data_IF_559017392296
#
_entry.id   IF_559017392296
#
_cell.length_a   1.000
_cell.length_b   1.000
_cell.length_c   1.000
_cell.angle_alpha   90.00
_cell.angle_beta   90.00
_cell.angle_gamma   90.00
#
_symmetry.space_group_name_H-M   'P 1'
#
loop_
_entity.id
_entity.type
_entity.pdbx_description
1 polymer ?
#
# COMPACT_ATOMS: atom_id res chain seq x y z
N UNK A 1 3.23 -1.06 13.00
CA UNK A 1 3.84 -1.27 13.85
C UNK A 1 5.47 -1.40 14.16
N UNK A 2 6.35 -1.09 15.14
CA UNK A 2 7.25 -1.02 14.89
C UNK A 2 8.17 -1.81 16.10
N UNK A 3 6.93 -3.26 16.56
CA UNK A 3 7.42 -3.95 17.52
C UNK A 3 8.06 -2.73 18.80
N UNK A 4 7.45 -1.57 19.38
CA UNK A 4 7.91 -0.71 20.28
C UNK A 4 8.37 0.19 19.97
N UNK A 5 9.18 0.19 18.98
CA UNK A 5 10.08 1.39 18.33
C UNK A 5 9.06 2.62 17.77
N UNK A 6 9.74 3.51 17.95
CA UNK A 6 8.82 4.78 17.04
C UNK A 6 9.35 5.44 16.52
N UNK A 7 8.69 5.40 14.97
CA UNK A 7 9.21 6.10 14.04
C UNK A 7 8.84 7.44 13.73
N UNK A 8 9.41 8.70 13.78
CA UNK A 8 9.22 9.63 13.36
C UNK A 8 9.99 10.44 12.24
N UNK A 9 8.64 10.85 11.19
CA UNK A 9 9.25 11.24 9.84
C UNK A 9 8.36 12.44 9.61
N UNK A 10 9.34 13.52 8.67
CA UNK A 10 8.64 14.75 8.59
C UNK A 10 9.55 15.12 6.65
N UNK A 11 9.50 16.32 6.12
CA UNK A 11 10.06 16.59 5.27
C UNK A 11 11.03 17.15 5.71
N UNK A 12 12.15 17.04 6.43
CA UNK A 12 13.38 17.67 7.29
C UNK A 12 13.88 16.63 7.86
N UNK A 13 13.38 15.29 8.48
CA UNK A 13 14.33 14.42 9.07
C UNK A 13 13.32 12.75 9.39
N UNK A 14 14.29 11.66 9.01
CA UNK A 14 13.60 10.60 9.96
C UNK A 14 14.73 10.50 10.79
N UNK A 15 13.68 9.97 12.08
CA UNK A 15 14.73 9.62 13.43
C UNK A 15 13.38 8.59 13.52
N UNK A 16 14.22 7.39 14.03
CA UNK A 16 13.78 6.02 15.10
C UNK A 16 14.49 6.06 16.61
N UNK A 17 13.05 5.54 17.23
CA UNK A 17 13.69 5.90 18.62
C UNK A 17 13.48 4.35 18.99
N UNK A 18 14.15 3.60 20.15
CA UNK A 18 13.85 2.41 21.20
C UNK A 18 12.60 2.96 21.70
N UNK A 19 12.07 1.42 22.66
CA UNK A 19 11.55 1.28 23.18
C UNK A 19 11.78 2.07 24.45
N UNK A 20 12.80 2.49 24.55
CA UNK A 20 13.40 3.27 25.90
C UNK A 20 13.48 4.74 25.51
N UNK A 21 13.27 5.13 24.39
CA UNK A 21 13.70 6.51 23.67
C UNK A 21 14.75 6.75 23.41
N UNK A 22 16.02 6.03 22.80
CA UNK A 22 17.43 6.00 22.71
C UNK A 22 16.52 6.46 20.84
N UNK A 23 17.33 7.25 20.43
CA UNK A 23 17.88 7.30 19.10
C UNK A 23 18.77 5.90 18.62
N UNK A 24 17.65 5.17 17.84
CA UNK A 24 18.45 4.19 16.67
C UNK A 24 18.50 4.48 15.44
N UNK A 25 18.47 5.55 14.63
CA UNK A 25 18.45 5.87 13.23
C UNK A 25 18.01 6.95 13.61
N UNK A 26 19.04 8.21 12.41
CA UNK A 26 18.55 9.45 12.56
C UNK A 26 19.14 10.09 10.95
N UNK A 27 18.46 10.45 10.25
CA UNK A 27 18.80 11.29 8.96
C UNK A 27 18.12 12.72 8.65
N UNK A 28 18.96 13.30 8.21
CA UNK A 28 17.89 14.69 7.59
C UNK A 28 17.81 14.06 6.12
N UNK A 29 16.36 15.08 5.89
CA UNK A 29 15.72 15.30 4.93
C UNK A 29 15.08 16.57 4.16
N UNK A 30 15.30 16.59 2.99
CA UNK A 30 14.77 17.30 2.30
C UNK A 30 13.40 16.86 1.05
N UNK A 31 12.09 16.52 1.45
CA UNK A 31 11.22 16.01 1.09
C UNK A 31 9.81 17.25 1.16
N UNK A 32 9.30 17.41 0.02
CA UNK A 32 7.57 17.62 -0.01
C UNK A 32 6.90 17.21 1.24
N UNK A 33 6.35 15.87 0.83
CA UNK A 33 5.07 15.73 1.89
C UNK A 33 5.83 14.07 1.69
N UNK A 34 6.22 13.56 3.11
CA UNK A 34 6.58 12.85 3.55
C UNK A 34 5.35 11.51 4.20
N UNK A 35 5.36 10.37 3.81
CA UNK A 35 4.26 9.22 4.32
C UNK A 35 4.82 8.17 4.76
N UNK A 36 4.26 7.38 5.76
CA UNK A 36 4.72 6.32 6.34
C UNK A 36 3.76 5.19 6.51
N UNK A 37 4.17 4.07 5.93
CA UNK A 37 3.69 2.53 6.14
C UNK A 37 4.36 2.16 6.74
N UNK A 38 3.88 0.85 7.80
CA UNK A 38 4.63 0.24 9.01
C UNK A 38 3.60 -1.29 9.16
N UNK A 39 4.80 -2.71 8.98
CA UNK A 39 3.77 -3.66 9.57
C UNK A 39 5.05 -4.57 9.50
N UNK A 40 4.57 -5.50 10.55
CA UNK A 40 5.49 -6.41 10.99
C UNK A 40 6.84 -6.85 11.77
N UNK A 41 7.38 -5.40 12.09
CA UNK A 41 8.53 -4.74 12.65
C UNK A 41 9.51 -4.27 11.67
N UNK A 42 8.71 -3.57 10.40
CA UNK A 42 9.09 -2.95 9.12
C UNK A 42 8.71 -1.52 8.53
N UNK A 43 9.06 -1.02 8.04
CA UNK A 43 8.80 0.67 7.48
C UNK A 43 9.40 1.23 6.60
N UNK A 44 8.25 1.52 5.64
CA UNK A 44 9.23 2.67 4.60
C UNK A 44 8.60 4.07 4.88
N UNK A 45 9.18 4.74 4.49
CA UNK A 45 9.32 6.32 4.85
C UNK A 45 9.62 6.73 2.77
N UNK A 46 8.56 7.36 2.60
CA UNK A 46 8.87 7.75 1.09
C UNK A 46 7.79 9.36 0.69
N UNK A 47 8.25 10.21 -0.13
CA UNK A 47 7.83 11.20 -0.67
C UNK A 47 6.50 10.88 -1.18
N UNK A 48 5.36 11.27 -1.38
CA UNK A 48 4.36 11.55 -1.94
C UNK A 48 4.53 12.34 -3.25
N UNK A 49 4.46 11.71 -4.67
CA UNK A 49 5.09 12.36 -5.89
C UNK A 49 6.61 12.65 -6.05
N UNK A 50 7.19 12.19 -4.98
CA UNK A 50 8.70 11.74 -5.28
C UNK A 50 9.42 10.71 -6.07
N UNK A 51 10.62 10.46 -6.09
CA UNK A 51 10.90 9.26 -6.22
C UNK A 51 11.90 8.58 -5.14
N UNK A 52 12.08 9.22 -3.69
CA UNK A 52 13.06 8.73 -2.27
C UNK A 52 12.10 7.80 -1.68
N UNK A 53 12.67 6.66 -1.07
CA UNK A 53 11.92 5.77 -0.08
C UNK A 53 13.05 4.92 0.77
N UNK A 54 12.97 4.86 2.02
CA UNK A 54 13.78 4.68 3.08
C UNK A 54 12.86 3.44 3.41
N UNK A 55 13.98 2.27 3.72
CA UNK A 55 12.97 0.91 4.14
C UNK A 55 13.61 0.88 5.35
N UNK A 56 13.09 1.15 6.25
CA UNK A 56 13.77 0.73 7.73
C UNK A 56 13.04 -0.69 8.27
N UNK A 57 13.88 -1.22 9.46
CA UNK A 57 13.82 -2.03 10.80
C UNK A 57 14.04 -1.21 11.68
N UNK A 58 13.75 -2.43 13.09
CA UNK A 58 14.22 -1.98 14.07
C UNK A 58 15.67 -1.72 14.57
N UNK A 59 16.51 -1.75 13.53
CA UNK A 59 17.99 -1.75 14.08
C UNK A 59 18.23 -0.88 12.94
N UNK A 60 17.24 0.24 12.33
CA UNK A 60 17.73 1.05 11.28
C UNK A 60 17.61 1.58 10.25
N UNK A 61 18.36 1.89 9.23
CA UNK A 61 17.76 2.03 7.79
C UNK A 61 18.41 0.52 7.12
N UNK A 62 17.74 -0.40 6.37
CA UNK A 62 18.00 -1.46 5.43
C UNK A 62 18.39 -0.82 4.44
N UNK A 63 17.51 0.12 3.39
CA UNK A 63 18.12 0.33 2.48
C UNK A 63 17.45 2.12 2.11
N UNK A 64 17.69 2.94 1.49
CA UNK A 64 17.60 3.83 0.91
C UNK A 64 17.55 3.36 -1.06
N UNK A 65 16.46 3.83 -1.70
CA UNK A 65 15.86 3.55 -2.92
C UNK A 65 15.52 4.52 -3.53
N UNK A 66 16.58 4.83 -4.71
CA UNK A 66 15.84 5.87 -6.38
C UNK A 66 14.60 5.24 -6.69
N UNK A 67 13.44 5.78 -6.84
CA UNK A 67 12.49 4.71 -8.01
C UNK A 67 12.50 5.76 -9.48
N UNK A 68 11.99 4.42 -10.55
CA UNK A 68 12.29 5.06 -11.47
C UNK A 68 11.12 6.50 -11.89
N UNK A 69 9.46 6.29 -10.91
CA UNK A 69 8.90 7.54 -11.20
C UNK A 69 8.13 7.65 -10.01
N UNK A 70 7.88 8.71 -10.17
CA UNK A 70 7.04 9.38 -9.17
C UNK A 70 6.11 8.36 -7.85
N UNK A 71 6.44 7.87 -6.73
CA UNK A 71 5.79 7.39 -5.93
C UNK A 71 4.17 7.88 -5.57
N UNK A 72 3.01 6.98 -6.12
CA UNK A 72 1.67 7.89 -5.58
C UNK A 72 1.43 6.92 -4.05
N UNK A 73 1.71 6.12 -4.19
CA UNK A 73 1.62 5.30 -2.40
C UNK A 73 2.25 3.69 -2.41
N UNK A 74 2.85 3.50 -0.69
CA UNK A 74 3.59 2.14 -0.78
C UNK A 74 2.81 1.92 0.41
N UNK A 75 2.75 0.28 0.13
CA UNK A 75 1.68 -0.81 1.53
C UNK A 75 3.00 -1.51 1.68
N UNK A 76 2.96 -1.41 3.32
CA UNK A 76 3.94 -2.41 4.15
C UNK A 76 2.97 -4.03 4.11
N UNK A 77 3.54 -5.20 4.26
CA UNK A 77 2.69 -5.75 3.99
C UNK A 77 3.42 -6.92 4.92
N UNK A 78 3.10 -8.10 5.49
CA UNK A 78 3.87 -9.13 6.31
C UNK A 78 5.16 -9.74 6.11
N UNK A 79 6.08 -9.67 6.80
CA UNK A 79 7.78 -10.40 6.31
C UNK A 79 8.03 -9.53 5.66
N UNK A 80 7.73 -7.82 5.52
CA UNK A 80 9.26 -6.80 4.87
C UNK A 80 8.49 -6.98 3.79
N UNK A 81 7.78 -7.43 3.22
CA UNK A 81 7.34 -7.45 1.62
C UNK A 81 6.47 -6.11 1.46
N UNK A 82 6.58 -5.29 0.26
CA UNK A 82 5.87 -3.93 0.36
C UNK A 82 5.20 -3.83 -1.46
N UNK A 83 4.42 -3.01 -1.52
CA UNK A 83 4.00 -2.72 -2.93
C UNK A 83 4.21 -1.40 -2.88
N UNK A 84 4.30 -1.23 -3.79
CA UNK A 84 5.25 0.62 -4.11
C UNK A 84 4.09 0.89 -5.72
N UNK A 85 3.21 1.69 -5.54
CA UNK A 85 2.93 2.39 -6.61
C UNK A 85 3.21 3.50 -7.12
N UNK A 86 3.37 3.55 -8.47
CA UNK A 86 4.31 4.63 -9.22
C UNK A 86 4.28 5.11 -10.45
N UNK A 87 4.26 5.95 -10.92
CA UNK A 87 4.21 7.04 -12.22
C UNK A 87 5.29 6.20 -13.32
N UNK A 88 4.95 5.73 -14.36
CA UNK A 88 5.45 5.01 -15.79
C UNK A 88 5.59 5.62 -16.62
N UNK A 89 6.23 6.00 -17.39
CA UNK A 89 6.59 6.38 -18.71
C UNK A 89 5.57 5.53 -19.85
N UNK A 90 4.84 6.38 -20.48
CA UNK A 90 4.05 4.76 -21.59
C UNK A 90 2.91 4.29 -20.73
N UNK A 91 2.47 4.46 -19.46
CA UNK A 91 1.35 3.82 -18.82
C UNK A 91 0.74 4.77 -17.84
N UNK A 92 -0.19 4.50 -17.54
CA UNK A 92 -1.05 5.25 -16.52
C UNK A 92 -0.72 4.99 -14.88
N UNK A 93 -0.35 3.92 -14.75
CA UNK A 93 0.63 3.29 -13.00
C UNK A 93 1.17 2.39 -13.38
N UNK A 94 2.50 1.77 -12.48
CA UNK A 94 2.82 0.41 -12.30
C UNK A 94 3.12 0.06 -10.89
N UNK A 95 2.84 -0.99 -10.54
CA UNK A 95 3.34 -1.11 -9.68
C UNK A 95 4.26 -2.43 -9.15
N UNK A 96 5.33 -2.27 -8.28
CA UNK A 96 6.58 -3.07 -8.24
C UNK A 96 5.98 -4.01 -6.83
N UNK A 97 6.05 -4.98 -6.48
CA UNK A 97 6.45 -5.41 -5.45
C UNK A 97 7.55 -5.89 -5.11
N UNK A 98 8.27 -6.00 -3.51
CA UNK A 98 9.54 -5.80 -3.33
C UNK A 98 9.92 -6.65 -2.40
N UNK A 99 10.74 -7.40 -1.59
CA UNK A 99 10.95 -8.08 -0.31
C UNK A 99 11.48 -6.84 0.45
N UNK A 100 11.78 -7.91 1.96
CA UNK A 100 12.27 -6.65 2.61
C UNK A 100 13.43 -6.45 3.22
N UNK A 101 14.16 -6.19 1.61
CA UNK A 101 15.76 -6.01 1.19
C UNK A 101 15.13 -5.30 0.12
N UNK A 102 14.32 -4.86 0.29
CA UNK A 102 13.89 -3.76 -1.78
C UNK A 102 14.17 -4.35 -2.69
N UNK A 103 14.50 -5.53 -2.82
CA UNK A 103 14.45 -6.18 -4.33
C UNK A 103 13.33 -6.45 -4.93
N UNK A 104 13.15 -6.27 -5.86
CA UNK A 104 12.04 -6.31 -6.44
C UNK A 104 11.75 -8.26 -6.86
N UNK A 105 10.53 -8.47 -6.71
CA UNK A 105 9.81 -9.90 -6.50
C UNK A 105 8.65 -9.74 -8.24
N UNK A 106 7.97 -8.73 -8.08
CA UNK A 106 6.96 -8.44 -9.44
C UNK A 106 6.90 -7.09 -9.77
N UNK A 107 6.62 -7.36 -10.98
CA UNK A 107 5.96 -6.09 -11.63
C UNK A 107 4.97 -6.01 -12.59
N UNK A 108 3.81 -4.90 -12.43
CA UNK A 108 2.69 -4.80 -13.02
C UNK A 108 2.28 -3.49 -13.47
N UNK A 109 2.54 -3.26 -14.98
CA UNK A 109 1.93 -1.98 -15.53
C UNK A 109 0.51 -1.84 -16.19
N UNK A 110 -0.15 -0.84 -16.01
CA UNK A 110 -1.15 -0.61 -15.99
C UNK A 110 -1.40 0.42 -17.01
N UNK A 111 -2.28 0.19 -18.62
CA UNK A 111 -2.36 1.27 -19.95
C UNK A 111 -3.79 1.65 -19.37
N UNK A 112 -5.04 1.20 -18.74
CA UNK A 112 -5.95 1.44 -18.63
C UNK A 112 -6.49 2.03 -17.52
N UNK A 113 -6.33 1.46 -16.75
CA UNK A 113 -6.90 2.27 -15.44
C UNK A 113 -5.44 2.72 -14.48
N UNK A 114 -6.15 3.64 -13.63
CA UNK A 114 -4.96 4.07 -12.65
C UNK A 114 -4.97 3.35 -11.45
N UNK A 115 -3.91 2.66 -11.21
CA UNK A 115 -3.66 1.74 -9.84
C UNK A 115 -3.69 2.98 -8.59
N UNK A 116 -4.43 3.14 -7.58
CA UNK A 116 -4.49 4.08 -7.05
C UNK A 116 -3.31 3.66 -5.80
N UNK A 117 -3.41 2.25 -5.16
CA UNK A 117 -2.84 1.70 -4.30
C UNK A 117 -2.68 0.30 -4.38
N UNK A 118 -1.89 -0.57 -3.67
CA UNK A 118 -1.96 -2.00 -3.85
C UNK A 118 -1.01 -2.31 -2.64
N UNK A 119 -1.64 -3.71 -2.10
CA UNK A 119 -1.57 -4.60 -1.01
C UNK A 119 -1.14 -5.73 -1.23
N UNK A 120 -0.03 -6.47 -0.35
CA UNK A 120 0.54 -7.97 -0.84
C UNK A 120 -0.19 -8.95 0.36
N UNK A 121 -0.70 -9.80 -0.30
CA UNK A 121 -1.62 -10.76 0.51
C UNK A 121 -0.87 -11.65 1.71
N UNK A 122 -1.53 -11.69 2.90
CA UNK A 122 -0.13 -12.42 3.94
C UNK A 122 1.25 -13.03 3.65
N UNK A 123 0.03 -14.58 2.75
CA UNK A 123 0.99 -15.20 2.30
C UNK A 123 1.72 -14.89 1.45
N UNK A 124 2.00 -13.71 0.86
CA UNK A 124 3.27 -12.89 -0.15
C UNK A 124 2.54 -13.99 -1.69
N UNK A 125 1.60 -14.55 -1.90
CA UNK A 125 1.71 -15.10 -3.19
C UNK A 125 0.61 -14.02 -4.09
N UNK A 126 -0.21 -13.22 -3.70
CA UNK A 126 -1.12 -12.56 -4.59
C UNK A 126 -0.78 -11.17 -4.27
N UNK A 127 -0.81 -10.24 -5.34
CA UNK A 127 -1.39 -8.55 -4.91
C UNK A 127 -3.18 -8.50 -5.35
N UNK A 128 -3.50 -7.56 -4.54
CA UNK A 128 -4.74 -6.75 -5.11
C UNK A 128 -4.03 -5.01 -5.19
N UNK A 129 -4.22 -4.35 -6.25
CA UNK A 129 -4.77 -2.90 -6.25
C UNK A 129 -5.93 -2.18 -6.63
N UNK A 130 -6.08 -0.92 -5.81
CA UNK A 130 -7.37 -0.48 -6.06
C UNK A 130 -7.04 0.05 -7.47
N UNK A 131 -8.08 -0.15 -8.41
CA UNK A 131 -7.81 0.39 -10.13
C UNK A 131 -8.92 1.51 -9.81
N UNK A 132 -8.75 2.25 -10.63
CA UNK A 132 -9.81 3.72 -11.17
C UNK A 132 -9.73 3.79 -12.41
N UNK A 133 -10.91 3.51 -13.38
CA UNK A 133 -11.19 3.74 -14.46
C UNK A 133 -12.36 4.51 -15.28
N UNK A 134 -12.90 4.51 -15.84
CA UNK A 134 -14.03 5.39 -16.75
C UNK A 134 -14.73 3.97 -17.10
N UNK A 135 -16.10 3.88 -17.02
CA UNK A 135 -17.46 3.11 -17.45
C UNK A 135 -18.60 3.91 -17.56
N UNK A 136 -19.00 4.32 -18.95
CA UNK A 136 -19.95 4.68 -19.36
C UNK A 136 -20.20 6.25 -19.34
N UNK A 137 -18.72 6.90 -18.85
CA UNK A 137 -18.59 8.40 -18.63
C UNK A 137 -18.95 8.86 -17.30
N UNK A 138 -19.14 7.53 -16.30
CA UNK A 138 -18.66 7.80 -14.99
C UNK A 138 -17.30 7.37 -14.60
N UNK A 139 -16.80 7.84 -13.37
CA UNK A 139 -15.48 6.77 -12.52
C UNK A 139 -15.93 5.69 -12.00
N UNK A 140 -15.28 4.67 -12.13
CA UNK A 140 -15.12 3.34 -11.80
C UNK A 140 -14.27 3.17 -11.08
N UNK A 141 -14.62 2.17 -9.54
CA UNK A 141 -13.23 1.67 -8.45
C UNK A 141 -13.75 -0.06 -8.52
N UNK A 142 -12.57 -0.45 -8.79
CA UNK A 142 -12.71 -1.63 -9.08
C UNK A 142 -11.37 -2.49 -8.35
N UNK A 143 -11.37 -3.68 -7.58
CA UNK A 143 -10.40 -4.36 -7.02
C UNK A 143 -9.94 -5.38 -7.37
N UNK A 144 -8.74 -4.65 -8.24
CA UNK A 144 -7.63 -6.08 -9.13
C UNK A 144 -6.85 -7.36 -8.51
N UNK A 145 -7.25 -8.14 -8.54
CA UNK A 145 -6.01 -9.47 -7.77
C UNK A 145 -5.53 -9.81 -9.02
N UNK A 146 -3.92 -10.26 -8.83
CA UNK A 146 -3.06 -10.75 -9.27
C UNK A 146 -1.74 -11.86 -8.28
N UNK A 147 -2.35 -12.34 -9.17
CA UNK A 147 -1.13 -13.88 -8.56
C UNK A 147 0.68 -13.14 -9.05
N UNK A 148 1.28 -13.20 -8.11
CA UNK A 148 2.40 -12.83 -7.91
C UNK A 148 3.77 -13.89 -8.64
N UNK A 149 3.15 -14.85 -9.46
CA UNK A 149 3.81 -16.19 -10.19
C UNK A 149 3.39 -15.60 -11.76
N UNK A 150 2.47 -15.06 -11.68
CA UNK A 150 1.23 -14.74 -13.20
C UNK A 150 1.30 -13.33 -13.45
N UNK A 151 1.29 -12.97 -14.94
CA UNK A 151 0.85 -11.86 -15.24
C UNK A 151 -1.05 -12.04 -15.41
N UNK A 152 -1.39 -12.75 -15.11
CA UNK A 152 -3.08 -13.15 -15.20
C UNK A 152 -3.59 -12.05 -14.16
N UNK A 153 -4.72 -11.94 -14.64
CA UNK A 153 -5.84 -10.98 -13.41
C UNK A 153 -6.51 -12.03 -13.18
N UNK A 154 -6.90 -12.34 -11.86
CA UNK A 154 -7.23 -13.52 -10.83
C UNK A 154 -8.85 -12.83 -10.80
N UNK A 155 -8.72 -11.54 -10.36
CA UNK A 155 -9.89 -10.76 -10.15
C UNK A 155 -10.09 -9.78 -9.95
N UNK A 156 -11.20 -9.11 -11.00
CA UNK A 156 -11.64 -7.82 -10.76
C UNK A 156 -12.99 -7.67 -10.15
N UNK A 157 -13.19 -7.42 -8.73
CA UNK A 157 -14.10 -6.99 -7.78
C UNK A 157 -14.59 -5.57 -8.20
N UNK A 158 -15.65 -5.25 -8.81
CA UNK A 158 -16.23 -3.55 -8.34
C UNK A 158 -16.34 -3.18 -7.09
N UNK A 159 -16.04 -2.03 -6.81
CA UNK A 159 -16.26 -1.34 -5.79
C UNK A 159 -17.32 -0.07 -6.11
N UNK A 160 -17.85 -0.22 -5.08
CA UNK A 160 -18.59 1.16 -4.89
C UNK A 160 -17.93 2.19 -4.23
N UNK A 161 -17.99 3.41 -4.63
CA UNK A 161 -16.79 4.32 -4.38
C UNK A 161 -15.54 4.80 -4.47
N UNK A 162 -15.13 5.60 -3.92
CA UNK A 162 -13.49 5.91 -3.65
C UNK A 162 -12.51 5.43 -3.01
N UNK A 163 -11.28 4.48 -3.23
CA UNK A 163 -10.81 3.50 -2.56
C UNK A 163 -9.75 4.61 -1.61
N UNK A 164 -9.83 4.77 -0.26
CA UNK A 164 -8.90 5.82 0.65
C UNK A 164 -7.90 4.18 1.18
N UNK A 165 -8.22 3.47 1.78
CA UNK A 165 -6.93 2.70 2.36
C UNK A 165 -7.65 1.17 1.44
N UNK A 166 -6.39 0.54 1.50
CA UNK A 166 -6.00 -0.81 1.03
C UNK A 166 -5.36 -1.55 2.09
N UNK A 167 -5.28 -2.90 2.69
CA UNK A 167 -4.48 -3.81 3.06
C UNK A 167 -4.74 -5.30 3.52
N UNK A 168 -4.69 -5.96 4.51
CA UNK A 168 -5.19 -7.45 4.76
C UNK A 168 -5.49 -7.24 5.96
N UNK A 169 -6.82 -8.64 6.01
CA UNK A 169 -6.96 -8.47 7.41
C UNK A 169 -7.64 -10.30 7.23
N UNK A 170 -6.97 -11.34 7.82
CA UNK A 170 -7.59 -12.45 7.85
C UNK A 170 -7.64 -13.03 7.12
N UNK A 171 -5.89 -13.10 6.26
CA UNK A 171 -6.05 -14.16 4.47
C UNK A 171 -6.60 -12.92 3.56
N UNK A 172 -7.44 -11.83 3.55
CA UNK A 172 -8.74 -11.40 2.75
C UNK A 172 -7.83 -10.12 2.67
N UNK A 173 -7.72 -9.52 1.07
CA UNK A 173 -8.02 -7.82 0.88
C UNK A 173 -8.66 -7.37 1.40
N UNK A 174 -8.73 -6.02 2.33
CA UNK A 174 -9.74 -5.25 3.07
C UNK A 174 -9.49 -3.97 1.96
N UNK A 175 -10.41 -3.57 1.04
CA UNK A 175 -10.65 -1.87 0.59
C UNK A 175 -11.81 -1.00 1.56
N UNK A 176 -11.05 -0.29 2.18
CA UNK A 176 -11.77 0.83 2.72
C UNK A 176 -12.23 1.66 1.34
N UNK A 177 -13.24 2.13 1.34
CA UNK A 177 -14.07 3.51 0.59
C UNK A 177 -15.07 4.36 1.23
N UNK A 178 -15.12 5.50 0.04
CA UNK A 178 -16.38 6.33 0.78
C UNK A 178 -17.90 5.93 1.57
N UNK A 179 -18.28 4.76 0.58
CA UNK A 179 -19.32 4.14 0.83
C UNK A 179 -19.83 2.66 1.71
N UNK A 180 -18.12 1.95 1.41
CA UNK A 180 -18.18 0.40 2.19
C UNK A 180 -17.12 -0.15 2.44
N UNK A 181 -16.93 -1.12 3.25
CA UNK A 181 -15.54 -2.58 3.27
C UNK A 181 -15.82 -2.99 2.63
N UNK A 182 -14.93 -3.70 1.86
CA UNK A 182 -15.12 -4.61 0.72
C UNK A 182 -13.88 -5.61 1.14
N UNK A 183 -14.15 -6.91 1.18
CA UNK A 183 -13.56 -8.00 2.10
C UNK A 183 -13.06 -9.15 0.60
N UNK A 184 -12.32 -9.41 0.30
CA UNK A 184 -12.26 -10.38 -1.00
C UNK A 184 -10.86 -11.23 -0.65
N UNK A 185 -10.93 -12.61 -0.94
CA UNK A 185 -9.67 -13.59 -0.11
C UNK A 185 -8.88 -13.00 -1.66
N UNK A 186 -7.82 -13.96 -0.81
CA UNK A 186 -6.64 -13.49 -1.71
C UNK A 186 -6.82 -14.23 -3.16
N UNK A 187 -7.50 -15.19 -3.53
CA UNK A 187 -7.25 -16.03 -4.24
C UNK A 187 -8.36 -15.07 -5.32
N UNK A 188 -9.35 -14.56 -4.98
CA UNK A 188 -10.37 -13.46 -5.44
C UNK A 188 -11.70 -14.29 -5.64
N UNK A 189 -11.99 -15.48 -4.51
CA UNK A 189 -12.87 -16.02 -4.81
C UNK A 189 -13.78 -15.18 -3.71
N UNK A 190 -14.95 -14.94 -4.19
CA UNK A 190 -16.07 -14.38 -2.99
C UNK A 190 -15.50 -13.60 -2.26
N UNK A 191 -16.32 -11.90 -3.23
CA UNK A 191 -16.19 -10.86 -2.14
C UNK A 191 -17.56 -10.67 -1.33
N UNK A 192 -17.45 -10.16 -0.13
CA UNK A 192 -18.25 -9.47 0.59
C UNK A 192 -18.03 -8.09 0.90
N UNK A 193 -19.15 -7.33 0.89
CA UNK A 193 -19.47 -6.08 0.88
C UNK A 193 -20.29 -5.44 2.19
N UNK A 194 -19.56 -4.39 3.22
CA UNK A 194 -20.48 -4.22 4.70
C UNK A 194 -20.64 -2.92 4.23
N UNK A 195 -21.59 -2.29 4.62
CA UNK A 195 -22.18 -0.70 4.71
C UNK A 195 -21.80 0.40 6.05
N UNK A 196 -20.87 0.77 5.67
CA UNK A 196 -19.85 1.90 6.16
C UNK A 196 -20.54 3.05 6.51
N UNK A 197 -21.47 3.43 7.49
CA UNK A 197 -21.75 4.82 8.34
C UNK A 197 -20.70 5.10 9.13
N UNK A 198 -20.70 6.76 8.15
CA UNK A 198 -19.84 7.99 8.57
C UNK A 198 -20.64 8.61 9.89
N UNK A 199 -20.41 8.88 10.39
CA UNK A 199 -21.17 10.03 11.94
C UNK A 199 -19.97 10.90 11.86
N UNK A 200 -20.38 12.20 12.78
CA UNK A 200 -19.64 13.52 13.08
C UNK A 200 -18.83 12.52 14.19
N UNK A 201 -18.72 11.58 14.50
CA UNK A 201 -17.97 10.73 16.21
C UNK A 201 -17.27 9.94 15.39
N UNK A 202 -16.80 9.89 13.78
CA UNK A 202 -16.08 8.61 13.08
C UNK A 202 -16.69 7.74 12.28
N UNK A 203 -16.02 6.69 12.12
CA UNK A 203 -16.09 5.59 11.17
C UNK A 203 -16.82 4.38 11.96
N UNK A 204 -18.12 4.11 11.74
CA UNK A 204 -18.80 2.73 12.10
C UNK A 204 -18.74 1.41 11.14
N UNK A 205 -18.64 0.34 11.74
CA UNK A 205 -18.63 -0.24 10.76
C UNK A 205 -19.95 -1.59 11.52
N UNK A 206 -20.38 -2.03 10.68
CA UNK A 206 -22.08 -3.17 11.06
C UNK A 206 -20.91 -4.01 10.07
N UNK A 207 -20.76 -4.90 10.88
CA UNK A 207 -20.47 -6.97 10.74
C UNK A 207 -21.89 -7.51 10.59
N UNK A 208 -22.74 -7.78 9.61
CA UNK A 208 -23.66 -8.58 9.83
C UNK A 208 -23.25 -10.43 9.45
#
# INVERSE_FOLDING_TARGET
DLDGSLLVASGQEITLLDDKGNTVYHTPLQAGQVAVTAEDGCAAVYEIGGKSLYLLDRKGLVKEMTLEGEIFAVEMGRGGRFAVTLKKTGYKTAVTVYNGKGEPLYGFNSAQKYLMTAAVSENGNYMAAAAMGQDGGSFASSLQIYKLTSDALQADAALSGGVYELGTVDGRFCAATDKALCFVKADGVNASYHDVMFDKFGLYVWVN
#
